data_IF_097393386678
#
_entry.id   IF_097393386678
#
_cell.length_a   1.000
_cell.length_b   1.000
_cell.length_c   1.000
_cell.angle_alpha   90.00
_cell.angle_beta   90.00
_cell.angle_gamma   90.00
#
_symmetry.space_group_name_H-M   'P 1'
#
loop_
_entity.id
_entity.type
_entity.pdbx_description
1 polymer ?
#
# COMPACT_ATOMS: atom_id res chain seq x y z
N UNK A 1 27.44 -1.44 16.03
CA UNK A 1 28.07 -1.14 14.85
C UNK A 1 26.77 -1.75 14.00
N UNK A 2 25.68 -1.03 13.64
CA UNK A 2 24.57 -1.82 12.93
C UNK A 2 25.38 -2.13 11.18
N UNK A 3 25.43 -3.61 10.50
CA UNK A 3 25.89 -3.78 9.40
C UNK A 3 24.65 -3.34 8.13
N UNK A 4 24.99 -2.44 7.32
CA UNK A 4 24.14 -2.21 6.47
C UNK A 4 23.85 -3.70 5.48
N UNK A 5 22.83 -3.69 5.24
CA UNK A 5 22.77 -4.79 4.13
C UNK A 5 23.20 -4.19 2.40
N UNK A 6 24.14 -5.16 2.34
CA UNK A 6 24.95 -4.96 1.14
C UNK A 6 23.75 -5.30 -0.20
N UNK A 7 23.73 -4.99 -1.21
CA UNK A 7 23.06 -5.28 -2.72
C UNK A 7 23.05 -7.01 -2.75
N UNK A 8 24.54 -7.45 -2.70
CA UNK A 8 24.64 -8.58 -3.12
C UNK A 8 24.29 -9.44 -1.96
N UNK A 9 23.43 -8.83 -0.60
CA UNK A 9 23.25 -10.00 0.19
C UNK A 9 21.36 -9.82 -0.43
N UNK A 10 20.77 -8.81 -0.62
CA UNK A 10 19.81 -8.38 -1.12
C UNK A 10 19.10 -9.05 -2.11
N UNK A 11 20.17 -9.47 -3.25
CA UNK A 11 19.89 -9.74 -4.66
C UNK A 11 20.08 -11.55 -4.88
N UNK A 12 20.88 -12.01 -3.95
CA UNK A 12 21.08 -13.38 -3.18
C UNK A 12 19.48 -13.94 -3.09
N UNK A 13 18.83 -13.61 -2.42
CA UNK A 13 17.08 -13.60 -2.05
C UNK A 13 16.24 -13.36 -3.07
N UNK A 14 16.68 -11.88 -3.66
CA UNK A 14 15.54 -12.13 -5.34
C UNK A 14 16.13 -13.07 -6.61
N UNK A 15 17.32 -13.52 -6.47
CA UNK A 15 17.51 -14.29 -7.75
C UNK A 15 17.34 -15.52 -7.95
N UNK A 16 16.30 -16.32 -7.27
CA UNK A 16 15.50 -17.93 -7.42
C UNK A 16 14.53 -17.42 -8.03
N UNK A 17 14.09 -16.41 -7.92
CA UNK A 17 12.20 -16.48 -8.72
C UNK A 17 12.32 -15.63 -9.25
N UNK A 18 12.59 -15.32 -10.53
CA UNK A 18 12.89 -14.38 -11.54
C UNK A 18 12.86 -15.88 -13.13
N UNK A 19 12.84 -16.77 -12.90
CA UNK A 19 12.76 -18.10 -13.86
C UNK A 19 11.26 -18.57 -14.48
N UNK A 20 10.46 -18.19 -14.49
CA UNK A 20 9.28 -18.65 -14.66
C UNK A 20 8.14 -17.92 -15.13
N UNK A 21 8.11 -16.67 -16.63
CA UNK A 21 6.99 -16.36 -17.04
C UNK A 21 7.63 -15.55 -18.15
N UNK A 22 7.11 -16.62 -19.31
CA UNK A 22 7.71 -15.94 -20.65
C UNK A 22 6.34 -16.71 -21.64
N UNK A 23 5.32 -15.66 -21.92
CA UNK A 23 4.77 -15.51 -23.77
C UNK A 23 3.09 -16.33 -23.50
N UNK A 24 2.31 -15.54 -23.54
CA UNK A 24 1.70 -16.09 -24.83
C UNK A 24 0.69 -14.09 -25.42
N UNK A 25 1.00 -13.99 -26.02
CA UNK A 25 0.21 -12.85 -27.03
C UNK A 25 -0.85 -12.83 -27.77
N UNK A 26 -1.59 -12.25 -28.23
CA UNK A 26 -3.03 -12.12 -29.67
C UNK A 26 -4.44 -12.36 -29.38
N UNK A 27 -5.06 -10.95 -28.97
CA UNK A 27 -5.17 -10.59 -30.26
C UNK A 27 -7.13 -10.11 -30.63
N UNK A 28 -7.59 -8.99 -30.57
CA UNK A 28 -9.01 -8.77 -31.47
C UNK A 28 -9.90 -7.57 -30.91
N UNK A 29 -9.92 -6.73 -31.94
CA UNK A 29 -10.88 -5.73 -31.67
C UNK A 29 -11.84 -5.51 -31.96
N UNK A 30 -12.65 -4.69 -31.05
CA UNK A 30 -13.83 -3.97 -31.87
C UNK A 30 -14.45 -2.91 -31.52
N UNK A 31 -14.50 -1.42 -31.97
CA UNK A 31 -15.36 -0.44 -31.48
C UNK A 31 -16.83 -0.21 -31.39
N UNK A 32 -17.27 0.31 -30.44
CA UNK A 32 -18.64 1.15 -30.55
C UNK A 32 -18.58 2.44 -29.84
N UNK A 33 -19.16 3.34 -30.87
CA UNK A 33 -18.93 5.15 -30.40
C UNK A 33 -20.19 4.96 -30.16
N UNK A 34 -20.62 5.87 -29.17
CA UNK A 34 -21.87 6.98 -28.68
C UNK A 34 -21.42 7.92 -27.67
N UNK A 35 -21.94 9.25 -28.61
CA UNK A 35 -21.72 10.52 -28.33
C UNK A 35 -22.89 10.52 -27.28
N UNK A 36 -22.41 11.62 -26.55
CA UNK A 36 -23.47 12.67 -25.70
C UNK A 36 -22.78 13.93 -25.37
N UNK A 37 -23.56 14.96 -25.47
CA UNK A 37 -23.25 16.53 -25.75
C UNK A 37 -23.37 16.84 -24.14
N UNK A 38 -22.88 18.10 -24.28
CA UNK A 38 -22.30 18.79 -22.94
C UNK A 38 -23.21 19.59 -22.38
N UNK A 39 -23.50 20.41 -21.58
CA UNK A 39 -24.45 21.58 -21.20
C UNK A 39 -23.13 22.33 -20.29
N UNK A 40 -22.58 23.56 -20.56
CA UNK A 40 -21.80 24.32 -19.52
C UNK A 40 -22.59 25.43 -18.77
N UNK A 41 -22.62 25.42 -17.45
CA UNK A 41 -22.97 26.77 -16.81
C UNK A 41 -21.52 27.69 -15.99
N UNK A 42 -21.16 28.82 -15.77
CA UNK A 42 -20.73 29.40 -15.36
C UNK A 42 -21.30 30.05 -14.28
N UNK A 43 -20.62 30.19 -12.97
CA UNK A 43 -20.81 30.85 -12.20
C UNK A 43 -19.60 31.53 -11.45
N UNK A 44 -19.23 32.39 -11.59
CA UNK A 44 -18.02 33.36 -10.97
C UNK A 44 -18.68 34.14 -9.82
N UNK A 45 -17.54 33.65 -8.74
CA UNK A 45 -17.76 34.86 -7.27
C UNK A 45 -16.20 35.18 -7.22
N UNK A 46 -15.70 36.30 -6.62
CA UNK A 46 -14.76 37.31 -6.44
C UNK A 46 -13.99 36.88 -5.18
N UNK A 47 -12.77 37.18 -5.03
CA UNK A 47 -11.50 37.34 -4.40
C UNK A 47 -11.86 37.41 -3.11
N UNK A 48 -11.17 37.44 -2.24
CA UNK A 48 -10.57 38.51 -0.89
C UNK A 48 -8.95 37.91 -0.68
N UNK A 49 -7.92 38.80 -0.96
CA UNK A 49 -6.71 38.51 -0.51
C UNK A 49 -6.60 38.95 0.52
N UNK A 50 -5.50 38.39 1.44
CA UNK A 50 -4.78 37.88 2.57
C UNK A 50 -3.34 37.88 2.00
N UNK A 51 -2.37 38.45 2.04
CA UNK A 51 -1.15 38.30 1.69
C UNK A 51 -0.32 37.73 2.88
N UNK A 52 0.56 36.58 2.94
CA UNK A 52 2.02 36.49 4.04
C UNK A 52 2.61 35.79 2.98
N UNK A 53 3.93 36.28 3.04
CA UNK A 53 5.35 35.70 2.83
C UNK A 53 5.60 34.15 1.45
N UNK A 54 5.50 34.89 0.71
CA UNK A 54 5.70 34.13 -0.61
C UNK A 54 7.69 33.92 -0.95
N UNK A 55 7.67 32.46 -0.50
CA UNK A 55 9.11 31.86 -0.97
C UNK A 55 9.30 31.92 -2.28
N UNK A 56 10.55 32.59 -2.86
CA UNK A 56 10.30 32.50 -4.48
C UNK A 56 10.99 31.43 -4.91
N UNK A 57 9.72 30.71 -5.44
CA UNK A 57 10.16 29.54 -6.48
C UNK A 57 9.35 29.21 -7.31
N UNK A 58 7.90 29.58 -7.14
CA UNK A 58 6.62 28.92 -7.98
C UNK A 58 6.33 29.00 -9.33
N UNK A 59 6.11 28.44 -10.32
CA UNK A 59 5.73 28.58 -11.51
C UNK A 59 4.89 29.28 -11.77
N UNK A 60 4.11 29.98 -11.08
CA UNK A 60 3.27 30.88 -11.26
C UNK A 60 1.59 30.92 -11.13
N UNK A 61 1.52 29.33 -11.30
CA UNK A 61 0.28 28.66 -10.96
C UNK A 61 -0.21 27.99 -10.00
N UNK A 62 -1.04 27.79 -9.22
CA UNK A 62 -1.16 27.46 -7.98
C UNK A 62 -1.63 25.69 -8.29
N UNK A 63 -1.58 24.63 -7.45
CA UNK A 63 -1.37 23.35 -7.42
C UNK A 63 -2.74 22.66 -6.59
N UNK A 64 -3.69 22.76 -7.03
CA UNK A 64 -4.39 21.22 -6.26
C UNK A 64 -4.55 20.21 -6.92
N UNK A 65 -3.88 19.41 -5.78
CA UNK A 65 -3.41 18.03 -6.03
C UNK A 65 -4.61 17.22 -5.16
N UNK A 66 -5.54 16.29 -5.72
CA UNK A 66 -6.24 14.45 -5.69
C UNK A 66 -5.11 13.89 -4.85
N UNK A 67 -5.52 13.03 -3.93
CA UNK A 67 -5.07 12.19 -2.89
C UNK A 67 -6.43 11.11 -2.86
N UNK A 68 -6.21 9.67 -3.03
CA UNK A 68 -7.02 9.31 -2.69
C UNK A 68 -6.15 8.37 -2.14
N UNK A 69 -7.04 7.71 -0.37
CA UNK A 69 -6.31 6.65 0.36
C UNK A 69 -7.61 5.60 0.51
N UNK A 70 -6.95 4.45 0.52
CA UNK A 70 -8.26 3.12 0.71
C UNK A 70 -8.45 3.18 2.10
N UNK A 71 -7.64 3.29 2.78
CA UNK A 71 -7.86 3.24 4.50
C UNK A 71 -8.37 4.45 5.11
N UNK A 72 -9.46 4.59 6.53
CA UNK A 72 -10.10 4.76 7.17
C UNK A 72 -8.86 5.91 8.01
N UNK A 73 -8.80 7.08 8.83
CA UNK A 73 -8.35 8.01 9.83
C UNK A 73 -7.36 7.42 10.66
N UNK A 74 -7.70 6.27 11.21
CA UNK A 74 -6.95 5.40 12.06
C UNK A 74 -5.76 4.07 11.61
N UNK A 75 -5.04 4.91 10.58
CA UNK A 75 -4.18 4.07 9.53
C UNK A 75 -3.10 4.89 9.59
N UNK A 76 -1.75 4.04 9.42
CA UNK A 76 -0.31 5.27 9.63
C UNK A 76 -0.38 5.38 8.20
N UNK A 77 -0.37 5.03 6.91
CA UNK A 77 -0.54 5.30 5.42
C UNK A 77 -1.36 6.70 5.66
N UNK A 78 -2.22 6.68 6.15
CA UNK A 78 -3.32 7.95 6.17
C UNK A 78 -2.59 8.94 7.18
N UNK A 79 -2.14 8.79 8.15
CA UNK A 79 -1.51 9.49 9.10
C UNK A 79 -0.70 9.84 8.06
N UNK A 80 -0.04 9.69 7.43
CA UNK A 80 1.29 10.27 6.34
C UNK A 80 0.98 10.82 5.33
N UNK A 81 -0.29 10.96 5.02
CA UNK A 81 -1.50 11.62 4.07
C UNK A 81 -1.63 12.80 4.07
N UNK A 82 -1.87 12.79 5.42
CA UNK A 82 -2.03 14.02 6.17
C UNK A 82 -0.85 14.70 6.27
N UNK A 83 -0.10 14.40 7.48
CA UNK A 83 1.13 14.68 6.96
C UNK A 83 1.90 15.60 5.92
N UNK A 84 1.96 14.51 4.40
CA UNK A 84 2.26 14.89 3.25
C UNK A 84 1.64 16.37 2.95
N UNK A 85 0.03 16.42 3.17
CA UNK A 85 -0.75 17.50 2.99
C UNK A 85 -0.48 18.77 3.59
N UNK A 86 -0.04 18.64 4.82
CA UNK A 86 0.19 19.97 5.53
C UNK A 86 1.42 20.29 5.32
N UNK A 87 2.67 19.31 5.36
CA UNK A 87 4.37 20.10 4.80
C UNK A 87 4.15 20.44 3.57
N UNK A 88 3.31 19.83 2.60
CA UNK A 88 3.61 20.19 1.26
C UNK A 88 2.99 21.97 1.02
N UNK A 89 1.88 22.12 2.13
CA UNK A 89 1.28 23.33 2.26
C UNK A 89 2.34 24.43 2.44
N UNK A 90 2.80 23.86 3.85
CA UNK A 90 3.64 24.74 4.70
C UNK A 90 4.99 25.16 3.79
N UNK A 91 5.90 24.11 2.76
CA UNK A 91 7.06 24.50 2.42
C UNK A 91 7.28 25.28 1.32
N UNK A 92 5.42 25.44 0.55
CA UNK A 92 5.02 26.00 -0.74
C UNK A 92 4.51 27.54 -0.32
N UNK A 93 3.94 27.58 0.99
CA UNK A 93 3.43 28.75 1.09
C UNK A 93 1.81 28.71 0.57
N UNK A 94 1.58 27.66 0.48
CA UNK A 94 0.13 27.12 -0.14
C UNK A 94 0.08 27.54 -1.87
N UNK A 95 0.98 27.52 -2.15
CA UNK A 95 1.13 27.46 -3.56
C UNK A 95 0.79 25.53 -4.12
N UNK A 96 1.18 24.83 -3.36
CA UNK A 96 0.79 23.18 -3.55
C UNK A 96 0.12 23.12 -2.16
N UNK A 97 -1.49 22.53 -2.80
CA UNK A 97 -2.35 22.14 -1.84
C UNK A 97 -3.12 20.79 -2.10
N UNK A 98 -3.26 19.52 -1.18
CA UNK A 98 -3.75 18.22 -1.56
C UNK A 98 -5.44 18.58 -0.90
N UNK A 99 -6.00 18.02 -1.67
CA UNK A 99 -7.32 17.46 -1.03
C UNK A 99 -6.95 15.88 -1.31
N UNK A 100 -6.88 15.57 -0.06
CA UNK A 100 -7.30 13.83 0.18
C UNK A 100 -8.63 13.50 0.51
N UNK A 101 -8.69 12.49 0.12
CA UNK A 101 -9.71 11.70 0.02
C UNK A 101 -9.24 10.43 1.06
N UNK A 102 -10.71 9.90 1.98
CA UNK A 102 -9.72 8.54 2.27
C UNK A 102 -11.00 7.68 2.36
N UNK A 103 -10.95 6.74 2.74
CA UNK A 103 -11.94 5.37 2.74
C UNK A 103 -11.92 5.12 1.47
N UNK A 104 -11.19 4.96 0.49
CA UNK A 104 -11.90 4.44 -1.15
C UNK A 104 -12.75 5.63 -1.80
N UNK A 105 -13.03 6.33 -1.33
CA UNK A 105 -14.24 7.55 -1.68
C UNK A 105 -14.10 7.98 -3.52
N UNK A 106 -12.59 7.70 -3.50
CA UNK A 106 -12.28 7.72 -5.39
C UNK A 106 -12.14 6.77 -5.88
N UNK A 107 -12.87 5.53 -5.60
CA UNK A 107 -12.12 4.27 -5.60
C UNK A 107 -11.40 3.19 -5.05
N UNK A 108 -11.17 1.92 -5.90
CA UNK A 108 -10.37 0.91 -5.23
C UNK A 108 -8.97 1.39 -5.22
N UNK A 109 -8.06 0.62 -5.09
CA UNK A 109 -6.52 0.36 -5.06
C UNK A 109 -6.30 0.17 -6.90
N UNK A 110 -6.83 -0.46 -7.49
CA UNK A 110 -6.78 -0.64 -9.12
C UNK A 110 -7.01 0.60 -9.73
N UNK A 111 -8.54 0.81 -9.87
CA UNK A 111 -8.92 2.24 -9.86
C UNK A 111 -8.09 3.41 -9.64
N UNK A 112 -7.61 3.38 -8.69
CA UNK A 112 -6.76 4.37 -8.57
C UNK A 112 -5.00 4.41 -9.24
N UNK A 113 -4.69 3.23 -8.99
CA UNK A 113 -3.13 2.82 -9.63
C UNK A 113 -4.00 3.36 -11.39
N UNK A 114 -4.95 3.05 -11.97
CA UNK A 114 -5.06 3.33 -13.38
C UNK A 114 -5.45 5.22 -13.21
N UNK A 115 -5.84 5.38 -12.86
CA UNK A 115 -6.52 6.68 -12.29
C UNK A 115 -4.98 7.59 -12.61
N UNK A 116 -4.04 7.13 -11.84
CA UNK A 116 -2.52 7.96 -12.14
C UNK A 116 -2.27 7.76 -13.47
N UNK A 117 -1.99 6.82 -13.56
CA UNK A 117 -1.90 5.97 -15.10
C UNK A 117 -2.37 7.21 -16.06
N UNK A 118 -3.74 7.44 -16.14
CA UNK A 118 -4.71 8.15 -17.25
C UNK A 118 -4.52 10.03 -16.61
N UNK A 119 -3.54 10.41 -15.06
CA UNK A 119 -3.75 11.47 -14.81
C UNK A 119 -5.22 12.10 -14.45
N UNK A 120 -6.06 11.47 -14.11
CA UNK A 120 -7.41 11.21 -13.12
C UNK A 120 -7.26 11.93 -12.12
N UNK A 121 -6.33 11.38 -11.30
CA UNK A 121 -5.91 11.08 -10.16
C UNK A 121 -3.95 11.32 -10.10
N UNK A 122 -3.96 12.59 -8.85
CA UNK A 122 -2.49 13.39 -8.89
C UNK A 122 -1.68 12.18 -8.31
N UNK A 123 -2.40 11.64 -6.88
CA UNK A 123 -1.46 11.25 -5.87
C UNK A 123 -2.26 10.10 -5.48
N UNK A 124 -1.60 8.99 -5.20
CA UNK A 124 -2.03 7.48 -4.15
C UNK A 124 -0.87 7.10 -3.86
N UNK A 125 -1.31 6.09 -2.34
CA UNK A 125 -0.78 5.42 -1.68
C UNK A 125 -0.83 4.24 -2.12
N UNK A 126 -0.23 3.49 -3.29
CA UNK A 126 -0.09 2.05 -3.32
C UNK A 126 1.25 1.03 -2.90
N UNK A 127 0.20 -0.29 -3.16
CA UNK A 127 1.62 -1.47 -2.05
C UNK A 127 2.68 -1.51 -3.25
N UNK A 128 3.49 -1.62 -2.60
CA UNK A 128 4.44 -1.54 -3.41
C UNK A 128 4.64 -3.31 -4.33
N UNK A 129 4.11 -4.42 -4.07
CA UNK A 129 3.22 -5.44 -4.13
C UNK A 129 2.63 -5.39 -5.43
N UNK A 130 2.07 -4.48 -5.71
CA UNK A 130 0.81 -4.49 -6.43
C UNK A 130 1.87 -3.47 -8.01
N UNK A 131 2.64 -3.13 -8.00
CA UNK A 131 3.39 -2.15 -8.79
C UNK A 131 4.20 -3.11 -10.18
N UNK A 132 4.36 -4.06 -9.84
CA UNK A 132 4.97 -5.26 -11.12
C UNK A 132 3.51 -5.28 -12.16
N UNK A 133 1.66 -5.43 -11.22
CA UNK A 133 0.89 -5.68 -12.05
C UNK A 133 1.17 -3.97 -13.42
N UNK A 134 1.75 -3.27 -12.91
CA UNK A 134 1.69 -2.37 -13.76
C UNK A 134 2.30 -1.54 -14.26
N UNK A 135 3.87 -2.61 -14.46
CA UNK A 135 4.86 -2.74 -15.16
C UNK A 135 6.32 -2.01 -14.37
N UNK A 136 6.16 -2.03 -13.21
CA UNK A 136 7.38 -1.20 -12.34
C UNK A 136 7.83 -2.48 -11.40
N UNK A 137 8.59 -3.55 -12.22
CA UNK A 137 8.86 -4.88 -11.68
C UNK A 137 9.31 -4.90 -10.01
N UNK A 138 10.88 -4.17 -10.03
CA UNK A 138 11.99 -4.35 -9.28
C UNK A 138 11.33 -3.97 -7.87
N UNK A 139 10.90 -2.83 -7.54
CA UNK A 139 10.14 -2.07 -5.87
C UNK A 139 9.52 -3.62 -5.44
N UNK A 140 8.53 -3.84 -6.20
CA UNK A 140 7.63 -5.46 -5.46
C UNK A 140 8.47 -6.58 -5.36
N UNK A 141 10.05 -6.59 -5.22
CA UNK A 141 10.42 -7.28 -4.68
C UNK A 141 10.78 -6.89 -2.94
N UNK A 142 10.31 -5.76 -2.43
CA UNK A 142 9.95 -5.79 -0.99
C UNK A 142 8.52 -6.02 -0.81
N UNK A 143 7.63 -7.35 -1.70
CA UNK A 143 6.48 -7.30 -0.75
C UNK A 143 6.78 -8.88 -1.03
N UNK A 144 7.98 -9.58 -1.41
CA UNK A 144 8.23 -10.95 -1.20
C UNK A 144 8.56 -11.31 0.63
N UNK A 145 7.81 -12.55 0.08
CA UNK A 145 7.81 -13.36 1.77
C UNK A 145 8.89 -13.37 2.36
N UNK A 146 9.15 -13.21 3.60
CA UNK A 146 10.18 -13.12 4.71
C UNK A 146 11.52 -11.55 3.91
N UNK A 147 10.99 -11.17 3.06
CA UNK A 147 12.31 -10.39 3.09
C UNK A 147 12.94 -9.48 4.02
N UNK A 148 12.03 -9.17 4.69
CA UNK A 148 12.35 -8.25 5.61
C UNK A 148 11.87 -9.24 7.26
N UNK A 149 12.82 -8.80 8.35
CA UNK A 149 12.60 -9.63 9.25
C UNK A 149 11.65 -8.76 10.36
N UNK A 150 11.62 -7.54 10.23
CA UNK A 150 10.89 -6.91 11.30
C UNK A 150 11.02 -4.87 10.83
N UNK A 151 10.01 -4.49 11.43
CA UNK A 151 9.66 -2.71 10.72
C UNK A 151 11.02 -2.15 10.26
N UNK A 152 12.22 -2.24 11.42
CA UNK A 152 13.12 -1.55 11.80
C UNK A 152 13.86 -2.07 10.73
N UNK A 153 14.08 -3.21 10.10
CA UNK A 153 14.58 -3.73 8.66
C UNK A 153 14.27 -2.77 7.75
N UNK A 154 12.96 -2.60 7.13
CA UNK A 154 12.14 -2.45 6.42
C UNK A 154 12.82 -0.78 6.12
N UNK A 155 12.58 -0.08 7.28
CA UNK A 155 13.42 1.44 7.57
C UNK A 155 14.73 1.90 7.43
N UNK A 156 15.39 0.96 8.13
CA UNK A 156 16.69 1.19 7.78
C UNK A 156 16.90 0.79 6.11
N UNK A 157 16.13 -0.01 5.25
CA UNK A 157 15.83 -0.15 3.54
C UNK A 157 15.82 1.00 3.25
N UNK A 158 14.61 1.61 3.61
CA UNK A 158 13.89 2.68 3.36
C UNK A 158 14.77 3.67 3.28
N UNK A 159 15.79 4.28 3.99
CA UNK A 159 16.64 5.24 4.57
C UNK A 159 17.88 4.97 3.82
N UNK A 160 17.86 4.15 3.29
CA UNK A 160 19.26 3.77 2.31
C UNK A 160 19.40 4.26 0.79
N UNK A 161 20.37 4.02 0.13
CA UNK A 161 20.86 4.20 -1.42
C UNK A 161 19.54 3.23 -1.74
N UNK A 162 19.90 1.99 -1.30
CA UNK A 162 18.50 0.83 -2.13
C UNK A 162 17.55 1.51 -2.15
N UNK A 163 16.72 1.97 -0.83
CA UNK A 163 15.70 2.25 -1.22
C UNK A 163 15.42 3.31 -2.02
N UNK A 164 16.16 4.65 -2.33
CA UNK A 164 16.21 5.28 -3.03
C UNK A 164 16.29 4.62 -4.55
N UNK A 165 16.93 3.58 -4.99
CA UNK A 165 17.05 2.82 -6.09
C UNK A 165 15.69 2.59 -6.32
N UNK A 166 15.61 1.83 -5.55
CA UNK A 166 14.02 0.91 -5.38
C UNK A 166 12.80 1.71 -6.04
N UNK A 167 12.69 3.13 -5.23
CA UNK A 167 11.70 4.29 -5.75
C UNK A 167 12.29 4.83 -7.09
N UNK A 168 13.21 5.19 -7.62
CA UNK A 168 13.87 5.53 -8.85
C UNK A 168 13.47 4.49 -10.27
N UNK A 169 13.48 3.24 -9.42
CA UNK A 169 13.02 2.10 -10.45
C UNK A 169 11.45 2.26 -11.12
N UNK A 170 10.96 2.75 -9.94
CA UNK A 170 9.65 3.16 -10.69
C UNK A 170 9.36 3.87 -11.76
N UNK A 171 9.88 5.28 -11.99
CA UNK A 171 10.24 5.98 -13.04
C UNK A 171 10.97 5.92 -14.10
N UNK A 172 12.07 5.13 -13.87
CA UNK A 172 12.77 4.19 -15.12
C UNK A 172 12.27 3.34 -15.86
N UNK A 173 11.14 2.81 -15.14
CA UNK A 173 9.98 1.42 -15.93
C UNK A 173 9.26 2.53 -16.88
N UNK A 174 9.52 3.62 -16.63
CA UNK A 174 8.37 4.42 -17.62
C UNK A 174 7.39 4.04 -17.84
N UNK A 175 5.83 3.52 -16.62
CA UNK A 175 5.10 3.46 -16.95
C UNK A 175 3.74 4.05 -16.03
N UNK A 176 4.29 5.32 -16.22
CA UNK A 176 3.17 6.59 -15.91
C UNK A 176 3.06 6.71 -14.57
N UNK A 177 4.18 6.47 -13.53
CA UNK A 177 4.34 6.60 -12.29
C UNK A 177 5.65 6.97 -11.84
N UNK A 178 5.72 7.94 -10.94
CA UNK A 178 6.78 8.33 -10.37
C UNK A 178 6.97 8.19 -8.99
N UNK A 179 7.33 7.49 -7.91
CA UNK A 179 7.24 7.32 -6.78
C UNK A 179 8.36 8.32 -5.69
N UNK A 180 7.56 8.79 -4.82
CA UNK A 180 7.75 9.94 -4.43
C UNK A 180 8.85 9.84 -2.98
N UNK A 181 7.70 8.91 -2.26
CA UNK A 181 8.58 8.60 -1.07
C UNK A 181 7.65 6.55 -0.47
N UNK A 182 8.49 6.37 0.73
CA UNK A 182 7.42 5.51 1.19
C UNK A 182 6.79 5.25 2.60
N UNK A 183 5.69 4.84 2.61
CA UNK A 183 5.08 4.13 3.59
C UNK A 183 5.57 3.26 4.63
N UNK A 184 6.14 3.21 5.84
CA UNK A 184 6.36 1.87 6.08
C UNK A 184 5.04 1.69 6.94
N UNK A 185 4.40 0.34 6.40
CA UNK A 185 3.38 0.05 7.28
C UNK A 185 3.20 -1.30 8.51
N UNK A 186 4.19 -2.12 8.09
CA UNK A 186 4.69 -3.04 9.20
C UNK A 186 4.20 -4.63 8.90
N UNK A 187 4.76 -5.81 9.48
CA UNK A 187 4.09 -6.83 9.44
C UNK A 187 2.78 -7.61 8.71
N UNK A 188 2.69 -8.10 7.73
CA UNK A 188 1.00 -8.50 7.51
C UNK A 188 1.30 -9.92 7.84
N UNK A 189 -0.07 -10.36 8.33
CA UNK A 189 -0.60 -12.00 9.29
C UNK A 189 -1.80 -11.99 8.66
N UNK A 190 -1.92 -13.45 8.63
CA UNK A 190 -3.18 -14.07 8.12
C UNK A 190 -4.33 -13.58 9.52
N UNK A 191 -5.59 -14.12 9.40
CA UNK A 191 -6.17 -14.48 10.22
C UNK A 191 -7.78 -14.73 9.56
N UNK A 192 -8.23 -15.80 10.48
CA UNK A 192 -9.40 -16.74 10.22
C UNK A 192 -10.74 -16.52 10.53
N UNK A 193 -11.81 -16.89 10.23
CA UNK A 193 -13.16 -16.98 10.59
C UNK A 193 -13.76 -18.08 11.67
N UNK A 194 -14.44 -17.82 12.76
CA UNK A 194 -15.22 -18.43 13.81
C UNK A 194 -15.07 -19.89 13.36
N UNK A 195 -15.81 -20.10 11.93
CA UNK A 195 -16.33 -21.53 10.98
C UNK A 195 -14.62 -21.82 10.68
N UNK A 196 -14.09 -21.08 9.73
CA UNK A 196 -12.74 -22.00 9.83
C UNK A 196 -11.67 -22.63 11.08
N UNK A 197 -11.64 -21.88 12.56
CA UNK A 197 -11.41 -22.41 13.60
C UNK A 197 -11.60 -23.15 13.98
N UNK A 198 -13.42 -23.94 13.80
CA UNK A 198 -14.46 -24.53 14.30
C UNK A 198 -13.59 -26.04 13.68
N UNK A 199 -13.42 -26.02 11.81
CA UNK A 199 -13.43 -27.05 11.61
C UNK A 199 -11.83 -27.59 11.27
N UNK A 200 -10.75 -26.43 12.02
CA UNK A 200 -9.72 -26.90 12.36
C UNK A 200 -9.73 -27.84 13.44
N UNK A 201 -10.38 -27.92 14.95
CA UNK A 201 -10.83 -28.40 15.56
C UNK A 201 -9.86 -27.29 16.45
N UNK A 202 -10.05 -26.21 16.16
CA UNK A 202 -9.84 -25.09 17.44
C UNK A 202 -8.38 -25.37 18.09
N UNK A 203 -7.28 -25.27 17.46
CA UNK A 203 -5.93 -25.39 17.06
C UNK A 203 -5.44 -24.04 18.30
N UNK A 204 -4.35 -24.36 19.13
CA UNK A 204 -3.61 -23.56 20.01
C UNK A 204 -2.34 -22.84 19.47
N UNK A 205 -1.94 -23.53 18.09
CA UNK A 205 -0.90 -23.11 17.07
C UNK A 205 -1.30 -23.49 15.76
N UNK A 206 -0.81 -22.84 14.99
CA UNK A 206 -1.18 -22.74 13.37
C UNK A 206 -0.04 -23.20 12.67
N UNK A 207 0.42 -24.33 12.03
CA UNK A 207 1.17 -24.98 11.23
C UNK A 207 0.42 -24.86 9.80
N UNK A 208 2.28 -24.83 8.97
CA UNK A 208 1.35 -24.55 7.62
C UNK A 208 0.53 -25.73 6.83
N UNK A 209 0.42 -27.11 6.98
CA UNK A 209 -0.61 -28.31 6.69
C UNK A 209 -2.00 -27.36 7.12
N UNK A 210 -2.49 -26.60 7.96
CA UNK A 210 -3.71 -25.66 8.19
C UNK A 210 -4.02 -24.79 6.84
N UNK A 211 -2.77 -24.36 6.21
CA UNK A 211 -3.61 -23.67 4.92
C UNK A 211 -3.91 -24.58 3.66
N UNK A 212 -3.80 -25.86 4.22
CA UNK A 212 -4.53 -26.59 2.63
C UNK A 212 -5.98 -26.25 2.50
N UNK A 213 -6.33 -25.85 1.92
CA UNK A 213 -7.94 -25.90 0.98
C UNK A 213 -8.20 -24.27 1.74
N UNK A 214 -7.88 -23.23 2.60
CA UNK A 214 -8.36 -22.16 3.08
C UNK A 214 -8.72 -21.29 1.82
N UNK A 215 -9.58 -20.71 1.53
CA UNK A 215 -9.77 -19.52 0.93
C UNK A 215 -9.35 -18.26 1.48
N UNK A 216 -8.42 -17.70 1.34
CA UNK A 216 -7.66 -16.60 1.37
C UNK A 216 -8.19 -15.35 0.81
N UNK A 217 -8.18 -14.49 1.22
CA UNK A 217 -9.09 -13.38 0.50
C UNK A 217 -7.17 -12.46 0.21
N UNK A 218 -6.76 -12.21 -1.06
CA UNK A 218 -5.57 -11.33 -0.81
C UNK A 218 -6.21 -10.37 -2.03
N UNK A 219 -5.10 -8.73 -1.95
CA UNK A 219 -5.04 -7.93 -2.73
C UNK A 219 -5.29 -8.41 -4.31
N UNK A 220 -5.40 -7.67 -4.96
CA UNK A 220 -5.73 -7.92 -6.25
C UNK A 220 -4.02 -7.76 -7.05
N UNK A 221 -3.21 -8.21 -6.47
CA UNK A 221 -2.01 -8.76 -6.96
C UNK A 221 -1.68 -10.31 -7.35
N UNK A 222 -0.59 -10.33 -8.68
CA UNK A 222 0.21 -11.44 -9.01
C UNK A 222 0.78 -12.26 -7.61
N UNK A 223 1.56 -11.03 -7.01
CA UNK A 223 2.27 -11.67 -5.86
C UNK A 223 1.98 -12.38 -4.94
N UNK A 224 0.93 -11.89 -4.50
CA UNK A 224 -0.35 -12.18 -3.34
C UNK A 224 -0.91 -13.20 -3.58
N UNK A 225 -1.33 -13.27 -4.71
CA UNK A 225 -1.52 -14.93 -5.37
C UNK A 225 -0.84 -15.81 -5.32
N UNK A 226 0.20 -16.08 -5.50
CA UNK A 226 1.21 -16.63 -5.90
C UNK A 226 1.57 -17.06 -4.27
N UNK A 227 1.44 -16.08 -3.77
CA UNK A 227 2.56 -16.34 -2.47
C UNK A 227 1.62 -17.14 -1.39
N UNK A 228 0.03 -17.08 -1.65
CA UNK A 228 -1.19 -17.82 -0.64
C UNK A 228 -1.42 -18.88 -1.72
N UNK A 229 -1.40 -19.51 -2.72
CA UNK A 229 -0.97 -20.74 -3.61
C UNK A 229 0.12 -21.71 -3.11
N UNK A 230 1.69 -20.78 -3.41
CA UNK A 230 2.84 -21.77 -2.83
C UNK A 230 2.74 -22.06 -1.04
N UNK A 231 1.43 -21.42 -0.19
CA UNK A 231 1.34 -21.78 1.41
C UNK A 231 0.58 -23.03 0.96
N UNK A 232 -0.04 -23.28 0.09
CA UNK A 232 -1.09 -24.40 -0.34
C UNK A 232 -2.56 -23.94 0.10
N UNK A 233 -2.56 -22.43 0.11
CA UNK A 233 -4.29 -21.92 0.20
C UNK A 233 -4.59 -21.69 -1.22
N UNK A 234 -5.56 -21.37 -1.07
CA UNK A 234 -6.69 -20.99 -2.43
C UNK A 234 -6.94 -19.51 -2.63
N UNK A 235 -5.92 -18.77 -2.90
CA UNK A 235 -6.23 -17.69 -3.46
C UNK A 235 -7.26 -17.18 -3.72
N UNK A 236 -7.78 -15.59 -3.09
CA UNK A 236 -9.11 -14.90 -4.12
C UNK A 236 -8.54 -13.78 -3.83
N UNK A 237 -8.48 -13.19 -5.13
CA UNK A 237 -8.22 -11.79 -5.38
C UNK A 237 -9.75 -10.58 -5.09
N UNK A 238 -9.91 -9.68 -3.87
CA UNK A 238 -11.26 -9.41 -4.07
C UNK A 238 -10.45 -7.95 -3.31
N UNK A 239 -11.56 -7.30 -3.89
CA UNK A 239 -11.04 -5.18 -3.46
C UNK A 239 -11.18 -4.99 -1.69
N UNK A 240 -10.58 -4.15 -1.49
CA UNK A 240 -10.33 -3.82 -0.22
C UNK A 240 -11.49 -3.56 0.22
N UNK A 241 -12.29 -2.51 -0.06
CA UNK A 241 -13.30 -2.37 0.77
C UNK A 241 -15.06 -3.31 0.88
N UNK A 242 -14.42 -4.59 0.07
CA UNK A 242 -15.46 -6.14 0.11
C UNK A 242 -14.57 -6.81 0.89
N UNK A 243 -13.41 -6.57 1.94
CA UNK A 243 -13.15 -7.39 2.52
C UNK A 243 -13.77 -7.90 3.87
N UNK A 244 -14.22 -7.15 4.86
CA UNK A 244 -15.29 -7.52 6.02
C UNK A 244 -16.52 -8.17 5.39
N UNK A 245 -17.17 -7.97 4.57
CA UNK A 245 -18.43 -8.18 4.07
C UNK A 245 -18.00 -9.61 3.32
N UNK A 246 -17.15 -10.01 2.80
CA UNK A 246 -16.42 -11.40 2.03
C UNK A 246 -15.96 -12.72 3.43
N UNK A 247 -15.90 -11.87 4.70
CA UNK A 247 -15.39 -12.52 5.60
C UNK A 247 -16.57 -12.88 6.62
N UNK A 248 -17.61 -11.85 6.26
CA UNK A 248 -18.49 -11.82 6.97
C UNK A 248 -19.81 -12.85 6.34
N UNK A 249 -19.62 -12.81 5.39
CA UNK A 249 -20.65 -14.14 4.41
C UNK A 249 -19.76 -15.61 3.98
N UNK A 250 -18.57 -15.73 4.55
CA UNK A 250 -18.29 -16.70 3.96
C UNK A 250 -18.12 -17.42 2.72
N UNK A 251 -17.84 -16.17 1.79
CA UNK A 251 -17.22 -16.09 0.52
C UNK A 251 -15.76 -16.52 0.90
N UNK A 252 -14.92 -15.77 1.55
CA UNK A 252 -13.60 -16.18 1.98
C UNK A 252 -13.33 -17.28 3.45
N UNK A 253 -12.28 -17.98 3.74
CA UNK A 253 -12.20 -18.56 5.00
C UNK A 253 -11.54 -17.54 5.69
N UNK A 254 -10.49 -17.05 4.95
CA UNK A 254 -8.97 -16.40 5.65
C UNK A 254 -8.85 -14.60 5.10
N UNK A 255 -8.17 -13.78 5.82
CA UNK A 255 -7.71 -13.27 4.75
C UNK A 255 -6.27 -12.36 5.56
N UNK A 256 -5.55 -12.09 5.30
CA UNK A 256 -4.02 -11.37 5.74
C UNK A 256 -3.97 -9.49 5.74
N UNK A 257 -3.52 -8.91 7.02
CA UNK A 257 -2.89 -7.49 6.58
C UNK A 257 -2.00 -7.70 7.50
N UNK A 258 -1.37 -6.09 7.74
CA UNK A 258 -0.82 -5.43 8.80
C UNK A 258 -2.20 -5.46 10.34
N UNK A 259 -1.37 -5.67 11.43
CA UNK A 259 -2.41 -5.63 12.48
C UNK A 259 -3.59 -4.23 12.84
N UNK A 260 -2.19 -3.29 12.89
CA UNK A 260 -3.03 -2.03 12.44
C UNK A 260 -4.32 -1.76 11.69
N UNK A 261 -4.47 -2.39 10.70
CA UNK A 261 -4.99 -2.44 9.45
C UNK A 261 -6.11 -3.23 9.68
N UNK A 262 -5.69 -4.27 10.60
CA UNK A 262 -7.08 -5.45 10.80
C UNK A 262 -8.07 -4.80 11.85
N UNK A 263 -7.16 -4.29 13.14
CA UNK A 263 -8.38 -3.42 14.19
C UNK A 263 -8.89 -2.40 13.46
N UNK A 264 -8.33 -1.20 12.41
CA UNK A 264 -8.76 -0.19 12.36
C UNK A 264 -10.19 -0.88 11.56
N UNK A 265 -10.09 -1.24 10.79
CA UNK A 265 -11.10 -1.63 9.67
C UNK A 265 -11.92 -2.50 10.15
N UNK A 266 -12.17 -3.41 11.71
CA UNK A 266 -12.99 -3.90 12.41
C UNK A 266 -12.99 -5.55 11.62
N UNK A 267 -12.27 -5.94 11.41
CA UNK A 267 -11.62 -7.12 11.02
C UNK A 267 -12.12 -8.30 11.53
N UNK A 268 -11.52 -7.94 13.34
CA UNK A 268 -11.37 -8.69 14.38
C UNK A 268 -12.87 -9.04 14.73
N UNK A 269 -14.35 -8.37 14.35
CA UNK A 269 -15.09 -8.78 14.74
C UNK A 269 -15.99 -10.23 13.55
N UNK A 270 -15.17 -10.23 12.39
CA UNK A 270 -15.71 -11.34 11.60
C UNK A 270 -14.29 -12.62 11.62
N UNK A 271 -13.48 -11.93 11.99
CA UNK A 271 -12.19 -13.09 12.06
C UNK A 271 -11.15 -12.70 13.34
N UNK A 272 -11.66 -13.55 14.18
CA UNK A 272 -11.09 -12.90 15.12
C UNK A 272 -10.18 -14.03 16.03
N UNK A 273 -9.44 -14.59 14.71
CA UNK A 273 -8.32 -15.73 14.94
C UNK A 273 -7.28 -14.97 14.30
N UNK A 274 -5.90 -14.21 14.82
CA UNK A 274 -5.08 -14.20 14.10
C UNK A 274 -3.81 -14.87 14.39
N UNK A 275 -2.98 -14.76 13.21
CA UNK A 275 -2.15 -15.83 13.38
C UNK A 275 -0.59 -15.16 13.46
N UNK A 276 -0.05 -15.19 13.99
CA UNK A 276 1.40 -14.46 14.07
C UNK A 276 2.49 -14.86 12.81
N UNK A 277 2.06 -15.08 11.80
CA UNK A 277 3.04 -15.74 10.69
C UNK A 277 4.11 -14.69 10.25
N UNK A 278 3.86 -13.21 10.38
CA UNK A 278 4.58 -12.30 9.53
C UNK A 278 4.86 -12.56 7.74
N UNK A 279 3.75 -13.40 7.04
CA UNK A 279 4.43 -13.89 6.21
C UNK A 279 5.30 -12.73 4.68
N UNK A 280 4.70 -11.48 4.87
CA UNK A 280 5.16 -10.42 4.13
C UNK A 280 4.83 -9.57 5.02
N UNK A 281 5.50 -7.48 4.58
CA UNK A 281 5.43 -6.58 4.67
C UNK A 281 4.53 -5.72 4.07
N UNK A 282 3.92 -4.93 4.40
CA UNK A 282 2.99 -3.48 3.87
C UNK A 282 4.15 -2.85 3.82
N UNK A 283 4.51 -2.35 2.07
CA UNK A 283 5.25 -1.25 2.12
C UNK A 283 4.43 -0.50 1.09
N UNK A 284 3.80 0.67 1.38
CA UNK A 284 3.28 1.60 0.90
C UNK A 284 4.12 2.22 0.35
N UNK A 285 3.82 3.05 -0.93
CA UNK A 285 4.89 3.75 -1.68
C UNK A 285 3.47 5.17 -2.22
N UNK A 286 3.89 6.38 -2.30
CA UNK A 286 3.38 7.53 -2.76
C UNK A 286 4.01 7.91 -3.67
N UNK A 287 2.98 7.26 -4.71
CA UNK A 287 3.04 7.26 -6.46
C UNK A 287 2.67 8.85 -6.75
N UNK A 288 2.75 9.54 -7.69
CA UNK A 288 2.18 10.63 -8.47
C UNK A 288 2.13 10.36 -9.85
N UNK A 289 1.17 10.49 -10.56
CA UNK A 289 1.41 10.81 -12.22
C UNK A 289 2.65 11.82 -13.04
N UNK A 290 3.52 10.33 -13.99
CA UNK A 290 4.60 11.26 -14.00
C UNK A 290 4.54 12.55 -15.01
N UNK A 291 3.50 12.76 -15.65
CA UNK A 291 3.77 13.93 -16.46
C UNK A 291 3.44 15.09 -15.69
N UNK A 292 2.59 14.67 -14.78
CA UNK A 292 2.19 15.63 -13.34
C UNK A 292 3.61 16.51 -13.03
N UNK A 293 4.24 15.69 -12.41
CA UNK A 293 5.76 15.09 -11.55
C UNK A 293 6.31 15.65 -12.98
N UNK A 294 6.40 15.54 -13.83
CA UNK A 294 7.70 16.38 -14.96
C UNK A 294 7.02 17.81 -15.07
N UNK A 295 5.88 18.54 -14.75
CA UNK A 295 5.22 19.88 -14.87
C UNK A 295 6.14 20.53 -14.00
N UNK A 296 6.62 20.20 -12.27
CA UNK A 296 6.67 20.82 -11.88
C UNK A 296 8.51 21.65 -11.58
N UNK A 297 8.77 22.47 -11.02
CA UNK A 297 10.03 22.90 -11.36
C UNK A 297 10.98 22.32 -9.93
N UNK A 298 12.20 22.37 -10.11
CA UNK A 298 13.13 21.95 -9.12
C UNK A 298 12.80 22.40 -7.94
N UNK A 299 12.43 23.19 -7.53
CA UNK A 299 12.04 23.99 -6.39
C UNK A 299 10.95 23.14 -5.45
N UNK A 300 9.78 23.29 -6.12
CA UNK A 300 8.51 22.24 -6.19
C UNK A 300 8.79 21.09 -6.35
N UNK A 301 9.88 20.00 -6.98
CA UNK A 301 9.96 18.58 -6.38
C UNK A 301 10.88 18.82 -5.42
N UNK A 302 11.69 19.44 -4.85
CA UNK A 302 11.96 19.46 -3.50
C UNK A 302 11.39 19.34 -2.46
N UNK A 303 10.42 20.62 -2.53
CA UNK A 303 9.27 20.30 -1.44
C UNK A 303 8.54 19.16 -1.53
N UNK A 304 8.12 18.76 -2.51
CA UNK A 304 6.89 17.14 -2.55
C UNK A 304 8.01 16.40 -1.96
N UNK A 305 9.14 15.49 -1.86
CA UNK A 305 10.42 15.26 -1.64
C UNK A 305 10.32 15.15 -0.38
N UNK A 306 10.65 16.66 0.23
CA UNK A 306 10.66 16.81 1.71
C UNK A 306 9.55 16.43 2.41
N UNK A 307 7.99 16.61 2.00
CA UNK A 307 6.82 16.63 2.48
C UNK A 307 6.84 14.54 2.70
N UNK A 308 7.18 14.19 1.29
CA UNK A 308 7.48 12.69 1.60
C UNK A 308 8.17 11.92 2.68
N UNK A 309 9.08 12.46 2.81
CA UNK A 309 9.85 12.68 3.90
C UNK A 309 9.47 12.27 5.60
N UNK A 310 9.04 13.76 5.66
CA UNK A 310 7.85 14.08 6.57
C UNK A 310 6.99 12.93 7.04
N UNK A 311 5.94 13.08 5.73
CA UNK A 311 4.78 11.49 5.61
C UNK A 311 5.56 10.25 6.49
N UNK A 312 6.68 9.76 5.75
CA UNK A 312 7.51 8.65 6.05
C UNK A 312 7.54 8.06 7.53
N UNK A 313 8.44 9.31 7.64
CA UNK A 313 8.35 9.00 9.67
C UNK A 313 7.35 9.34 10.34
N UNK A 314 6.18 9.81 9.85
CA UNK A 314 5.10 9.85 10.38
C UNK A 314 4.27 8.31 10.44
N UNK A 315 4.22 7.94 9.38
CA UNK A 315 3.87 6.60 9.13
C UNK A 315 4.18 5.99 9.99
N UNK A 316 5.48 5.39 10.10
CA UNK A 316 6.42 5.00 10.64
C UNK A 316 6.25 5.16 12.39
N UNK A 317 6.26 5.99 12.98
CA UNK A 317 5.86 6.40 14.28
C UNK A 317 4.52 5.63 14.58
N UNK A 318 4.00 6.19 13.60
CA UNK A 318 2.46 5.82 13.83
C UNK A 318 1.99 4.12 13.77
N UNK A 319 2.55 3.59 12.99
CA UNK A 319 2.89 2.00 12.86
C UNK A 319 3.33 1.47 14.24
N UNK A 320 4.62 1.85 14.63
CA UNK A 320 5.55 1.79 15.22
C UNK A 320 4.57 1.32 16.89
N UNK A 321 3.99 2.58 17.31
CA UNK A 321 3.47 2.90 18.50
C UNK A 321 1.66 2.15 18.43
N UNK A 322 1.22 1.88 17.35
CA UNK A 322 0.07 0.97 17.07
C UNK A 322 0.04 -0.15 17.19
N UNK A 323 1.24 -1.09 16.62
CA UNK A 323 1.06 -2.40 16.16
C UNK A 323 1.66 -2.76 17.81
N UNK A 324 2.13 -2.26 18.67
CA UNK A 324 1.72 -3.04 20.24
C UNK A 324 0.47 -2.89 20.73
N UNK A 325 -0.04 -1.91 20.57
CA UNK A 325 -1.19 -1.62 21.51
C UNK A 325 -2.42 -1.84 20.74
N UNK A 326 -2.24 -2.48 19.45
CA UNK A 326 -3.52 -3.53 18.99
C UNK A 326 -3.12 -4.97 19.50
N UNK A 327 -1.87 -5.30 19.64
CA UNK A 327 -1.76 -7.01 20.49
C UNK A 327 -1.92 -6.85 21.82
N UNK A 328 -1.50 -5.86 22.68
CA UNK A 328 -1.99 -5.44 23.55
C UNK A 328 -3.64 -5.65 24.06
N UNK A 329 -4.75 -5.11 22.89
CA UNK A 329 -5.71 -4.98 23.14
C UNK A 329 -6.66 -6.39 22.35
N UNK A 330 -5.97 -7.24 22.18
CA UNK A 330 -6.60 -8.60 21.85
C UNK A 330 -7.63 -9.63 23.32
N UNK A 331 -6.70 -9.17 24.04
CA UNK A 331 -7.58 -10.26 24.85
C UNK A 331 -8.96 -9.19 25.09
N UNK A 332 -9.19 -8.08 25.44
CA UNK A 332 -10.29 -7.11 25.93
C UNK A 332 -11.35 -7.39 24.77
N UNK A 333 -10.55 -7.56 23.51
CA UNK A 333 -11.42 -7.76 21.80
C UNK A 333 -12.53 -8.87 22.22
N UNK A 334 -11.56 -9.81 22.76
CA UNK A 334 -11.38 -11.48 22.40
C UNK A 334 -11.27 -11.84 21.42
N UNK A 335 -10.10 -11.28 21.05
CA UNK A 335 -9.26 -11.90 19.85
C UNK A 335 -8.49 -13.24 20.28
N UNK A 336 -8.15 -14.13 19.59
CA UNK A 336 -7.35 -15.26 20.02
C UNK A 336 -5.86 -15.17 19.39
N UNK A 337 -4.90 -14.74 19.86
CA UNK A 337 -3.40 -15.31 19.15
C UNK A 337 -3.12 -16.59 18.79
N UNK A 338 -2.70 -16.90 17.50
CA UNK A 338 -2.10 -18.16 17.15
C UNK A 338 -1.02 -17.99 16.61
N UNK A 339 -0.16 -18.53 17.32
CA UNK A 339 1.50 -18.68 17.27
C UNK A 339 1.62 -19.73 15.55
N UNK A 340 2.77 -19.27 15.34
CA UNK A 340 3.12 -20.44 14.23
C UNK A 340 4.00 -21.54 14.67
N UNK A 341 4.33 -22.36 15.33
CA UNK A 341 4.87 -23.54 15.52
C UNK A 341 6.50 -24.36 14.60
N UNK A 342 5.83 -24.18 13.16
CA UNK A 342 6.52 -24.78 11.84
C UNK A 342 6.93 -23.23 11.11
N UNK A 343 7.40 -21.77 11.49
CA UNK A 343 7.85 -21.01 10.76
C UNK A 343 8.40 -21.28 9.56
N UNK A 344 9.31 -22.16 9.88
CA UNK A 344 11.04 -22.76 8.59
C UNK A 344 10.39 -23.52 7.73
N UNK A 345 8.99 -23.95 7.76
CA UNK A 345 8.49 -24.44 6.64
C UNK A 345 7.39 -23.81 5.73
N UNK A 346 7.31 -22.27 6.01
CA UNK A 346 6.36 -20.95 5.62
C UNK A 346 7.72 -20.47 4.45
N UNK A 347 9.19 -20.26 5.34
CA UNK A 347 10.04 -19.95 4.53
C UNK A 347 10.88 -20.28 3.60
#
# INVERSE_FOLDING_TARGET
>A
MKKAISRRDFLKVVGVSAAALGMTACGGSSASTSTSTAVSTAASSTASSAAAGAGEGGSGNDYKLTWNEVNGEDYGATVGAHTFAEKIEELSGGHITIDLYINGTLGSEAESMQGIQMGTLDIFRGNASSLPNYGAELIGTTGLPYVFKDMAQFEDVAESSLGDELLQSVEDANCGYVALGWLVEGPRSMFITPKVYERLGKPTDFTLDKMKGLKVRVPETDLMINTMDALGASATAIAYSELYTSLQSGVVDAAENGVTSYMSNSFNEVAPYFITDAHTFGCGVILMNADKWNGFNDAEKGWIKEAALAARSACYEYNQKQEQACFDSFADKGITKLEVSDIEKWQ
#
